data_IF_936973247737
#
_entry.id   IF_936973247737
#
_cell.length_a   1.000
_cell.length_b   1.000
_cell.length_c   1.000
_cell.angle_alpha   90.00
_cell.angle_beta   90.00
_cell.angle_gamma   90.00
#
_symmetry.space_group_name_H-M   'P 1'
#
loop_
_entity.id
_entity.type
_entity.pdbx_description
1 polymer ?
#
# COMPACT_ATOMS: atom_id res chain seq x y z
N UNK A 1 -22.84 1.47 3.06
CA UNK A 1 -21.76 2.07 1.94
C UNK A 1 -21.88 1.21 0.84
N UNK A 2 -22.24 1.52 -0.43
CA UNK A 2 -21.84 1.11 -1.59
C UNK A 2 -20.28 0.17 -1.95
N UNK A 3 -19.64 0.62 -1.12
CA UNK A 3 -18.15 -0.05 -1.10
C UNK A 3 -18.14 -1.33 -1.07
N UNK A 4 -18.06 -2.62 -1.93
CA UNK A 4 -17.91 -3.75 -1.19
C UNK A 4 -16.83 -4.25 -0.33
N UNK A 5 -16.41 -4.94 0.52
CA UNK A 5 -15.50 -5.51 1.78
C UNK A 5 -14.75 -6.61 1.02
N UNK A 6 -13.58 -6.34 0.72
CA UNK A 6 -12.59 -7.54 0.14
C UNK A 6 -12.56 -8.60 0.90
N UNK A 7 -12.64 -10.01 0.32
CA UNK A 7 -12.28 -11.19 0.14
C UNK A 7 -10.89 -11.32 -0.08
N UNK A 8 -10.52 -12.97 0.70
CA UNK A 8 -9.77 -13.74 -0.01
C UNK A 8 -9.49 -14.01 -2.02
N UNK A 9 -10.75 -14.07 -2.29
CA UNK A 9 -11.19 -14.77 -3.24
C UNK A 9 -10.49 -13.55 -4.83
N UNK A 10 -10.83 -11.97 -4.19
CA UNK A 10 -10.53 -10.98 -4.17
C UNK A 10 -9.17 -10.87 -4.28
N UNK A 11 -7.97 -11.02 -3.23
CA UNK A 11 -6.80 -11.34 -2.91
C UNK A 11 -5.89 -12.12 -3.74
N UNK A 12 -6.79 -13.36 -4.46
CA UNK A 12 -5.88 -14.46 -5.30
C UNK A 12 -6.53 -13.87 -6.53
N UNK A 13 -7.42 -13.44 -7.09
CA UNK A 13 -7.98 -12.99 -8.34
C UNK A 13 -6.90 -11.69 -8.68
N UNK A 14 -6.94 -10.79 -7.99
CA UNK A 14 -6.25 -9.37 -8.52
C UNK A 14 -4.47 -9.72 -8.92
N UNK A 15 -4.47 -8.60 -9.73
CA UNK A 15 -2.75 -8.60 -10.00
C UNK A 15 -2.06 -8.06 -9.15
N UNK A 16 -2.47 -6.88 -8.39
CA UNK A 16 -1.50 -5.98 -7.94
C UNK A 16 -2.24 -5.67 -6.38
N UNK A 17 -1.73 -4.98 -5.44
CA UNK A 17 -2.49 -4.69 -4.08
C UNK A 17 -2.30 -3.46 -3.94
N UNK A 18 -3.01 -2.37 -3.93
CA UNK A 18 -2.41 -1.38 -2.59
C UNK A 18 -3.42 -1.14 -1.66
N UNK A 19 -2.74 -1.54 -0.65
CA UNK A 19 -3.05 -1.21 0.47
C UNK A 19 -3.35 0.23 1.14
N UNK A 20 -4.13 0.41 2.01
CA UNK A 20 -4.36 1.83 2.21
C UNK A 20 -5.25 1.97 3.98
N UNK A 21 -4.62 1.98 4.79
CA UNK A 21 -4.61 1.77 5.91
C UNK A 21 -4.36 3.07 7.47
N UNK A 22 -4.98 3.67 8.09
CA UNK A 22 -4.49 4.54 8.81
C UNK A 22 -3.69 4.07 9.93
N UNK A 23 -2.43 5.03 9.98
CA UNK A 23 -1.53 4.50 11.16
C UNK A 23 -2.13 4.36 12.37
N UNK A 24 -1.82 3.33 13.67
CA UNK A 24 -1.91 2.94 15.12
C UNK A 24 -0.96 2.82 15.48
N UNK A 25 -0.52 3.72 16.39
CA UNK A 25 1.01 3.32 17.27
C UNK A 25 2.40 2.85 16.43
N UNK A 26 2.90 3.23 15.29
CA UNK A 26 3.50 3.01 14.05
C UNK A 26 3.03 1.76 13.78
N UNK A 27 1.93 0.84 13.60
CA UNK A 27 1.66 -0.12 12.61
C UNK A 27 0.25 0.45 11.67
N UNK A 28 -0.08 -0.90 10.90
CA UNK A 28 -1.61 -0.49 10.41
C UNK A 28 -2.60 -0.82 11.41
N UNK A 29 -3.86 -0.18 11.21
CA UNK A 29 -4.85 -0.39 12.12
C UNK A 29 -5.63 -1.85 11.87
N UNK A 30 -6.02 -2.03 13.48
CA UNK A 30 -6.32 -3.87 13.39
C UNK A 30 -6.84 -4.55 12.60
N UNK A 31 -8.00 -3.66 11.83
CA UNK A 31 -8.98 -4.33 10.51
C UNK A 31 -8.37 -4.72 10.02
N UNK A 32 -7.35 -4.22 8.96
CA UNK A 32 -6.50 -4.63 8.02
C UNK A 32 -5.92 -5.54 8.57
N UNK A 33 -4.95 -5.80 9.75
CA UNK A 33 -4.30 -6.75 10.20
C UNK A 33 -5.33 -7.85 10.44
N UNK A 34 -6.26 -7.91 10.78
CA UNK A 34 -7.31 -9.09 11.19
C UNK A 34 -7.94 -9.09 9.53
N UNK A 35 -7.64 -8.41 8.49
CA UNK A 35 -8.11 -9.02 7.21
C UNK A 35 -7.12 -10.00 6.65
N UNK A 36 -5.59 -9.58 6.94
CA UNK A 36 -4.45 -9.81 6.17
C UNK A 36 -4.49 -11.25 7.28
N UNK A 37 -4.52 -11.89 8.22
CA UNK A 37 -4.53 -13.00 9.04
C UNK A 37 -5.92 -13.93 8.36
N UNK A 38 -6.72 -13.33 7.46
CA UNK A 38 -7.98 -14.39 7.01
C UNK A 38 -7.30 -15.02 5.60
N UNK A 39 -5.92 -14.22 5.23
CA UNK A 39 -5.81 -14.96 3.88
C UNK A 39 -4.70 -16.18 4.04
N UNK A 40 -4.44 -17.17 4.92
CA UNK A 40 -3.72 -18.03 5.15
C UNK A 40 -3.88 -19.22 4.46
N UNK A 41 -5.34 -19.71 3.44
CA UNK A 41 -5.66 -20.40 2.80
C UNK A 41 -4.84 -20.17 1.13
N UNK A 42 -4.78 -18.90 0.90
CA UNK A 42 -4.48 -18.51 -0.03
C UNK A 42 -3.50 -18.06 -0.23
N UNK A 43 -2.48 -17.93 0.57
CA UNK A 43 -1.07 -17.87 0.97
C UNK A 43 -0.21 -19.43 0.33
N UNK A 44 -1.18 -20.03 1.50
CA UNK A 44 -0.75 -21.72 1.56
C UNK A 44 -0.55 -22.47 0.14
N UNK A 45 -1.45 -21.48 -0.82
CA UNK A 45 -1.51 -22.02 -2.11
C UNK A 45 -0.68 -21.94 -3.23
N UNK A 46 0.31 -20.79 -2.93
CA UNK A 46 0.85 -19.99 -3.31
C UNK A 46 -0.01 -18.95 -4.20
N UNK A 47 -0.94 -18.22 -3.60
CA UNK A 47 -1.80 -17.34 -4.65
C UNK A 47 -1.54 -15.99 -4.25
N UNK A 48 -0.83 -15.64 -3.72
CA UNK A 48 0.37 -13.77 -2.99
C UNK A 48 1.33 -13.67 -3.38
N UNK A 49 2.09 -14.99 -4.44
CA UNK A 49 3.31 -14.71 -4.66
C UNK A 49 3.44 -13.81 -5.88
N UNK A 50 4.20 -13.16 -6.10
CA UNK A 50 4.73 -12.54 -7.53
C UNK A 50 3.48 -11.56 -7.95
N UNK A 51 2.63 -11.40 -7.00
CA UNK A 51 1.61 -10.09 -6.82
C UNK A 51 2.51 -8.34 -6.98
N UNK A 52 1.84 -7.51 -7.09
CA UNK A 52 2.67 -6.33 -6.91
C UNK A 52 2.17 -5.53 -5.88
N UNK A 53 2.86 -5.35 -5.01
CA UNK A 53 2.28 -4.13 -3.68
C UNK A 53 3.18 -3.43 -3.59
N UNK A 54 2.07 -2.57 -3.42
CA UNK A 54 2.17 -1.27 -2.70
C UNK A 54 1.21 -0.70 -1.08
N UNK A 55 1.59 0.25 -0.94
CA UNK A 55 0.95 0.52 0.64
C UNK A 55 1.17 2.51 0.83
N UNK A 56 -0.12 2.91 1.39
CA UNK A 56 -0.78 4.15 1.03
C UNK A 56 -0.65 4.33 2.94
N UNK A 57 -0.77 5.34 3.47
CA UNK A 57 -1.21 5.38 5.04
C UNK A 57 -1.07 6.92 5.32
N UNK A 58 -2.45 7.35 6.44
CA UNK A 58 -2.25 8.58 7.47
C UNK A 58 -1.96 8.35 8.53
N UNK A 59 -1.59 9.58 9.32
CA UNK A 59 -1.39 9.80 10.35
C UNK A 59 -1.76 11.09 11.09
N UNK A 60 -2.17 11.08 12.22
CA UNK A 60 -1.91 12.52 12.94
C UNK A 60 -0.86 13.65 12.98
N UNK A 61 0.18 12.75 13.10
CA UNK A 61 1.37 14.00 12.88
C UNK A 61 2.32 13.81 11.65
N UNK A 62 3.04 13.96 11.61
CA UNK A 62 4.13 14.31 10.57
C UNK A 62 5.39 13.20 11.02
N UNK A 63 5.46 12.67 12.02
CA UNK A 63 6.48 11.98 12.73
C UNK A 63 5.38 10.98 13.30
N UNK A 64 4.43 10.65 12.97
CA UNK A 64 3.38 9.91 13.43
C UNK A 64 3.29 8.00 13.45
N UNK A 65 4.67 7.45 12.34
CA UNK A 65 4.71 6.47 12.32
C UNK A 65 4.70 5.73 10.85
N UNK A 66 4.44 6.80 10.02
CA UNK A 66 3.84 6.40 8.58
C UNK A 66 4.27 5.53 8.07
N UNK A 67 5.84 5.49 7.98
CA UNK A 67 6.99 4.74 7.54
C UNK A 67 7.34 3.62 7.63
N UNK A 68 7.04 3.68 9.11
CA UNK A 68 7.12 1.72 10.33
C UNK A 68 5.23 1.51 9.74
N UNK A 69 4.49 1.72 9.30
CA UNK A 69 3.43 1.89 9.25
C UNK A 69 3.61 0.75 7.74
N UNK A 70 4.29 1.62 6.60
CA UNK A 70 4.51 0.96 5.65
C UNK A 70 5.13 0.29 5.27
N UNK A 71 6.21 0.10 6.03
CA UNK A 71 7.13 -1.01 5.96
C UNK A 71 6.48 -2.14 6.71
N UNK A 72 5.41 -2.78 7.61
CA UNK A 72 4.82 -3.71 7.96
C UNK A 72 3.75 -3.90 7.00
N UNK A 73 3.40 -3.18 5.71
CA UNK A 73 2.55 -4.43 4.87
C UNK A 73 3.67 -4.64 4.06
N UNK A 74 4.89 -4.22 3.86
CA UNK A 74 6.27 -4.50 3.09
C UNK A 74 6.83 -5.60 3.27
N UNK A 75 6.86 -6.18 4.91
CA UNK A 75 7.25 -7.15 5.72
C UNK A 75 6.25 -8.23 5.81
N UNK A 76 4.76 -8.12 5.10
CA UNK A 76 4.04 -8.88 5.12
C UNK A 76 3.85 -9.45 3.35
N UNK A 77 4.31 -8.68 2.94
CA UNK A 77 4.69 -8.94 1.57
C UNK A 77 5.59 -9.95 0.97
N UNK A 78 6.66 -9.64 1.80
CA UNK A 78 8.12 -10.38 1.60
C UNK A 78 7.45 -11.62 2.09
N UNK A 79 6.61 -11.88 3.14
CA UNK A 79 6.08 -13.45 3.47
C UNK A 79 5.39 -14.31 2.73
N UNK A 80 4.53 -13.35 1.84
CA UNK A 80 4.08 -13.88 0.63
C UNK A 80 4.66 -14.21 -0.66
N UNK A 81 5.95 -13.87 -0.56
CA UNK A 81 6.94 -13.67 -1.94
C UNK A 81 6.29 -12.64 -2.86
N UNK A 82 5.37 -11.66 -2.68
CA UNK A 82 5.16 -10.38 -3.91
C UNK A 82 5.83 -9.63 -3.68
N UNK A 83 5.94 -9.02 -4.68
CA UNK A 83 6.96 -7.79 -5.10
C UNK A 83 6.31 -6.90 -4.83
N UNK A 84 7.44 -6.15 -3.64
CA UNK A 84 7.32 -4.43 -3.59
C UNK A 84 7.67 -3.86 -4.38
N UNK A 85 6.76 -2.68 -4.87
CA UNK A 85 6.49 -1.47 -5.88
C UNK A 85 6.20 0.01 -5.19
N UNK A 86 7.49 0.17 -4.50
CA UNK A 86 7.41 1.33 -3.31
C UNK A 86 7.82 2.56 -4.54
N UNK A 87 6.90 3.58 -4.59
CA UNK A 87 6.99 5.07 -5.01
C UNK A 87 8.62 5.15 -5.40
N UNK A 88 9.33 4.93 -4.67
CA UNK A 88 10.88 5.91 -4.05
C UNK A 88 10.77 7.00 -4.23
N UNK A 89 11.94 7.63 -4.64
CA UNK A 89 11.98 8.99 -5.75
C UNK A 89 11.77 9.06 -7.31
N UNK A 90 11.07 8.67 -7.51
CA UNK A 90 10.79 8.35 -9.00
C UNK A 90 10.09 8.78 -10.15
N UNK A 91 9.68 10.50 -9.00
CA UNK A 91 8.95 11.61 -9.78
C UNK A 91 9.27 13.03 -8.84
N UNK A 92 8.98 13.83 -9.51
CA UNK A 92 9.22 15.16 -8.59
C UNK A 92 8.36 15.48 -7.26
N UNK A 93 6.92 15.18 -7.70
CA UNK A 93 5.51 15.08 -7.12
C UNK A 93 6.20 14.79 -5.40
N UNK A 94 6.82 13.64 -5.06
CA UNK A 94 6.97 13.16 -4.07
C UNK A 94 7.87 13.76 -3.46
N UNK A 95 8.82 15.09 -3.67
CA UNK A 95 9.26 15.85 -2.83
C UNK A 95 8.09 17.18 -2.66
N UNK A 96 7.33 17.31 -3.45
CA UNK A 96 6.34 18.57 -2.72
C UNK A 96 5.49 17.76 -2.06
N UNK A 97 5.12 16.69 -1.58
CA UNK A 97 4.03 15.76 -0.75
C UNK A 97 5.05 15.29 0.31
N UNK A 98 6.01 15.66 0.91
CA UNK A 98 6.72 15.03 2.17
C UNK A 98 8.22 14.25 2.45
N UNK A 99 7.85 13.85 0.85
CA UNK A 99 9.61 13.02 0.59
C UNK A 99 9.53 11.74 0.88
N UNK A 100 8.52 11.07 1.32
CA UNK A 100 8.09 9.78 2.01
C UNK A 100 8.43 8.47 0.62
N UNK A 101 9.40 7.80 0.39
CA UNK A 101 9.54 6.56 -0.45
C UNK A 101 8.99 5.54 -0.45
N UNK A 102 8.13 5.64 0.83
CA UNK A 102 7.81 3.81 1.20
C UNK A 102 6.32 4.07 0.45
N UNK A 103 5.98 5.45 0.43
CA UNK A 103 4.37 5.34 -0.21
C UNK A 103 3.67 6.70 0.07
N UNK A 104 2.90 7.49 -0.44
CA UNK A 104 2.25 8.37 0.26
C UNK A 104 1.63 8.24 1.76
N UNK A 105 1.95 9.11 2.29
CA UNK A 105 1.39 9.30 3.62
C UNK A 105 1.01 11.05 4.21
N UNK A 106 -0.11 10.41 4.26
CA UNK A 106 -1.25 11.48 4.45
C UNK A 106 -1.24 12.06 6.04
N UNK A 107 -0.53 13.24 6.36
CA UNK A 107 -1.06 14.47 7.67
C UNK A 107 -1.94 14.54 8.20
N UNK A 108 -2.79 14.51 9.06
CA UNK A 108 -3.97 14.97 9.80
C UNK A 108 -3.89 16.79 9.28
N UNK A 109 -5.57 16.67 8.68
CA UNK A 109 -5.11 18.42 8.56
C UNK A 109 -4.65 18.98 7.11
N UNK A 110 -4.07 17.97 6.60
CA UNK A 110 -3.15 18.57 5.54
C UNK A 110 -4.01 18.32 4.06
N UNK A 111 -4.35 19.27 3.36
CA UNK A 111 -5.13 19.29 2.30
C UNK A 111 -4.78 18.92 1.09
N UNK A 112 -6.19 18.18 0.70
CA UNK A 112 -5.53 17.49 -0.68
C UNK A 112 -5.31 18.49 -2.29
N UNK A 113 -4.01 18.67 -1.94
CA UNK A 113 -3.45 19.01 -2.90
C UNK A 113 -3.38 18.92 -4.73
N UNK A 114 -3.50 19.39 -5.53
CA UNK A 114 -3.10 18.92 -7.08
C UNK A 114 -1.38 18.04 -6.68
N UNK A 115 -0.91 18.60 -6.06
CA UNK A 115 0.17 17.83 -5.84
C UNK A 115 0.39 16.28 -5.08
N UNK A 116 -0.59 16.46 -3.92
CA UNK A 116 -0.98 15.31 -3.27
C UNK A 116 -1.41 14.22 -4.36
N UNK A 117 -2.46 14.84 -5.23
CA UNK A 117 -2.95 13.68 -6.34
C UNK A 117 -2.54 13.35 -7.46
N UNK A 118 -1.43 13.88 -7.39
CA UNK A 118 -0.05 13.91 -8.23
C UNK A 118 0.92 12.90 -8.02
N UNK A 119 1.15 12.86 -6.95
CA UNK A 119 1.86 11.83 -6.13
C UNK A 119 0.86 10.28 -5.81
N UNK A 120 -0.05 10.37 -5.35
CA UNK A 120 -1.07 9.24 -5.01
C UNK A 120 -1.29 8.82 -6.91
N UNK A 121 -1.49 9.21 -7.33
CA UNK A 121 -1.43 8.73 -9.07
C UNK A 121 -0.29 8.54 -9.26
N UNK A 122 0.66 8.81 -9.40
CA UNK A 122 2.26 8.50 -9.58
C UNK A 122 2.68 7.31 -9.07
N UNK A 123 2.11 6.61 -8.02
CA UNK A 123 2.46 5.50 -6.70
C UNK A 123 1.42 4.36 -7.58
N UNK A 124 0.32 5.14 -7.61
CA UNK A 124 -0.89 4.36 -8.18
C UNK A 124 -0.42 3.81 -9.82
N UNK A 125 -0.15 4.52 -10.77
CA UNK A 125 0.67 4.24 -12.11
C UNK A 125 1.43 3.63 -12.09
N UNK A 126 2.54 3.20 -11.05
CA UNK A 126 3.32 3.11 -11.15
C UNK A 126 3.55 1.44 -10.82
N UNK A 127 2.55 0.91 -10.01
CA UNK A 127 2.00 0.20 -9.11
C UNK A 127 1.62 -0.52 -10.68
N UNK A 128 0.40 -0.54 -11.46
CA UNK A 128 0.13 -1.34 -12.43
C UNK A 128 0.91 -1.44 -13.49
N UNK A 129 1.92 -0.35 -13.92
CA UNK A 129 3.02 -0.82 -14.93
C UNK A 129 3.49 -1.47 -14.05
N UNK A 130 3.88 -2.12 -13.26
CA UNK A 130 4.89 -3.10 -12.95
C UNK A 130 4.29 -4.54 -12.92
N UNK A 131 2.97 -4.54 -12.20
CA UNK A 131 1.84 -5.54 -12.30
C UNK A 131 1.60 -5.82 -14.01
N UNK A 132 1.18 -5.18 -14.88
CA UNK A 132 1.19 -5.60 -16.06
C UNK A 132 3.10 -6.24 -16.78
N UNK A 133 4.13 -5.85 -16.25
CA UNK A 133 5.33 -6.28 -15.96
C UNK A 133 5.16 -8.11 -15.97
N UNK A 134 5.11 -7.87 -14.63
CA UNK A 134 5.14 -9.81 -14.29
C UNK A 134 3.66 -10.06 -14.50
N UNK A 135 2.91 -9.90 -15.53
CA UNK A 135 1.69 -10.82 -15.81
C UNK A 135 2.19 -10.73 -17.23
N UNK A 136 3.01 -10.39 -18.20
CA UNK A 136 3.34 -10.16 -19.55
C UNK A 136 4.09 -11.51 -19.98
#
# INVERSE_FOLDING_TARGET
>A
THIPTASAADMAWANAYLFCAPTRFGGMASQMRAFIDTLGGVWAQGGLANKAVSAMTSAQNAHGGQESTLLTFYYTAMHWGSIIVAPGFTDPALFKTGGNPYGYSHTQGAAFTDEVKASIGHQTKRLIEMADKLTA
#
